data_IF_943859166382
#
_entry.id   IF_943859166382
#
_cell.length_a   1.000
_cell.length_b   1.000
_cell.length_c   1.000
_cell.angle_alpha   90.00
_cell.angle_beta   90.00
_cell.angle_gamma   90.00
#
_symmetry.space_group_name_H-M   'P 1'
#
loop_
_entity.id
_entity.type
_entity.pdbx_description
1 polymer ?
#
# COMPACT_ATOMS: atom_id res chain seq x y z
N UNK A 1 8.58 16.14 -15.95
CA UNK A 1 8.15 16.65 -14.31
C UNK A 1 7.91 14.84 -13.77
N UNK A 2 8.27 14.76 -12.63
CA UNK A 2 8.27 13.58 -11.72
C UNK A 2 6.64 12.76 -11.94
N UNK A 3 5.50 13.75 -11.91
CA UNK A 3 4.14 13.53 -12.27
C UNK A 3 3.69 12.75 -13.38
N UNK A 4 4.53 13.26 -14.59
CA UNK A 4 4.25 12.64 -15.84
C UNK A 4 4.55 11.45 -16.32
N UNK A 5 6.13 11.21 -15.20
CA UNK A 5 7.31 9.77 -15.14
C UNK A 5 6.35 8.86 -14.44
N UNK A 6 5.59 9.11 -12.77
CA UNK A 6 4.85 8.57 -12.63
C UNK A 6 3.61 7.86 -13.00
N UNK A 7 3.00 8.81 -13.57
CA UNK A 7 1.55 8.19 -14.93
C UNK A 7 1.70 7.18 -15.93
N UNK A 8 3.18 7.52 -16.41
CA UNK A 8 3.81 6.03 -17.56
C UNK A 8 3.92 5.37 -16.86
N UNK A 9 4.16 5.13 -15.66
CA UNK A 9 4.24 3.99 -14.96
C UNK A 9 3.10 3.39 -14.31
N UNK A 10 2.17 3.87 -13.44
CA UNK A 10 1.37 3.40 -13.29
C UNK A 10 0.14 3.46 -14.24
N UNK A 11 -0.11 4.09 -14.84
CA UNK A 11 -1.58 4.46 -15.45
C UNK A 11 -2.76 4.77 -14.90
N UNK A 12 -2.45 5.16 -13.93
CA UNK A 12 -3.96 5.03 -13.08
C UNK A 12 -3.93 6.81 -12.68
N UNK A 13 -4.87 7.27 -12.60
CA UNK A 13 -5.02 9.09 -12.07
C UNK A 13 -4.88 8.75 -10.47
N UNK A 14 -5.99 7.87 -10.26
CA UNK A 14 -6.37 8.12 -8.52
C UNK A 14 -5.08 7.48 -7.84
N UNK A 15 -4.12 6.82 -8.21
CA UNK A 15 -2.98 6.39 -7.93
C UNK A 15 -2.12 7.47 -7.40
N UNK A 16 -1.65 7.98 -8.91
CA UNK A 16 -0.52 9.12 -9.32
C UNK A 16 -0.98 10.31 -8.25
N UNK A 17 -2.40 10.54 -7.39
CA UNK A 17 -3.16 11.34 -6.91
C UNK A 17 -2.38 11.32 -5.29
N UNK A 18 -3.34 9.84 -5.02
CA UNK A 18 -2.62 9.42 -3.81
C UNK A 18 -0.98 9.36 -3.28
N UNK A 19 -0.39 8.88 -4.15
CA UNK A 19 1.29 9.53 -4.29
C UNK A 19 1.50 10.84 -3.87
N UNK A 20 0.91 11.90 -5.13
CA UNK A 20 1.37 13.35 -4.64
C UNK A 20 0.47 14.20 -3.48
N UNK A 21 -0.93 13.74 -3.36
CA UNK A 21 -1.55 13.76 -1.84
C UNK A 21 -1.31 13.99 -0.94
N UNK A 22 -1.67 12.19 -0.50
CA UNK A 22 -1.83 11.54 0.97
C UNK A 22 -0.23 11.12 1.34
N UNK A 23 0.70 10.23 0.27
CA UNK A 23 1.65 9.74 0.83
C UNK A 23 3.06 10.92 0.70
N UNK A 24 2.91 11.58 -0.05
CA UNK A 24 3.59 12.84 0.12
C UNK A 24 3.98 13.73 0.90
N UNK A 25 2.73 13.84 1.76
CA UNK A 25 2.63 14.55 3.02
C UNK A 25 3.13 13.61 4.28
N UNK A 26 2.73 12.59 4.48
CA UNK A 26 3.09 11.62 5.13
C UNK A 26 4.78 10.98 5.12
N UNK A 27 5.18 11.05 4.13
CA UNK A 27 6.71 10.78 4.37
C UNK A 27 7.38 12.03 4.00
N UNK A 28 7.05 13.29 3.86
CA UNK A 28 7.88 13.97 3.88
C UNK A 28 9.27 14.30 4.60
N UNK A 29 9.42 13.80 5.62
CA UNK A 29 10.43 13.76 6.89
C UNK A 29 11.43 12.48 6.94
N UNK A 30 10.38 11.42 6.08
CA UNK A 30 11.37 10.25 6.19
C UNK A 30 12.08 9.92 4.99
N UNK A 31 13.51 9.64 5.07
CA UNK A 31 14.44 9.54 4.45
C UNK A 31 14.72 8.39 3.89
N UNK A 32 13.84 7.59 3.18
CA UNK A 32 14.07 5.88 2.50
C UNK A 32 12.92 5.12 3.56
N UNK A 33 13.30 3.86 3.01
CA UNK A 33 12.43 2.81 3.32
C UNK A 33 10.87 3.15 4.15
N UNK A 34 10.28 3.30 2.67
CA UNK A 34 8.51 3.43 2.81
C UNK A 34 7.78 2.33 2.90
N UNK A 35 8.88 1.02 2.82
CA UNK A 35 7.76 -0.22 2.61
C UNK A 35 8.83 -1.00 3.67
N UNK A 36 8.24 -2.14 4.78
CA UNK A 36 8.70 -3.31 5.25
C UNK A 36 8.14 -4.48 4.40
N UNK A 37 8.71 -5.09 4.41
CA UNK A 37 8.21 -7.02 3.77
C UNK A 37 8.38 -7.90 5.13
N UNK A 38 7.03 -8.48 5.92
CA UNK A 38 6.79 -9.26 6.42
C UNK A 38 6.88 -10.77 5.65
N UNK A 39 7.49 -11.51 6.32
CA UNK A 39 7.75 -13.28 6.23
C UNK A 39 6.36 -13.87 6.46
N UNK A 40 5.77 -14.19 5.70
CA UNK A 40 4.12 -14.83 5.84
C UNK A 40 4.08 -16.09 5.17
N UNK A 41 5.03 -17.08 5.73
CA UNK A 41 5.23 -18.46 5.38
C UNK A 41 5.35 -19.09 3.88
N UNK A 42 4.52 -20.11 3.47
CA UNK A 42 4.06 -20.49 2.17
C UNK A 42 3.01 -20.66 1.98
N UNK A 43 2.77 -20.72 0.22
CA UNK A 43 1.46 -20.87 -0.72
C UNK A 43 1.14 -22.31 0.20
N UNK A 44 -0.42 -22.83 0.44
CA UNK A 44 -0.93 -24.04 0.27
C UNK A 44 -0.86 -24.44 -0.95
N UNK A 45 -0.60 -23.83 -2.01
CA UNK A 45 -1.04 -24.41 -3.31
C UNK A 45 0.21 -25.11 -3.97
N UNK A 46 1.00 -24.43 -3.98
CA UNK A 46 2.74 -25.01 -4.58
C UNK A 46 3.70 -24.81 -3.27
N UNK A 47 3.65 -24.42 -2.14
CA UNK A 47 4.93 -24.34 -1.07
C UNK A 47 5.50 -23.12 -1.63
N UNK A 48 4.81 -21.95 -2.45
CA UNK A 48 5.69 -20.78 -2.70
C UNK A 48 6.07 -19.94 -1.82
N UNK A 49 7.05 -19.69 -1.18
CA UNK A 49 7.28 -18.71 -0.01
C UNK A 49 6.90 -17.26 -0.42
N UNK A 50 5.92 -16.90 0.73
CA UNK A 50 5.27 -16.09 0.67
C UNK A 50 5.68 -14.90 1.57
N UNK A 51 5.26 -13.45 1.31
CA UNK A 51 5.35 -12.02 2.56
C UNK A 51 4.27 -11.23 1.74
N UNK A 52 4.02 -10.36 2.80
CA UNK A 52 3.32 -9.21 3.24
C UNK A 52 3.81 -8.33 2.93
N UNK A 53 3.76 -7.19 1.72
CA UNK A 53 4.35 -5.71 1.87
C UNK A 53 3.61 -4.97 2.29
N UNK A 54 4.26 -3.70 2.91
CA UNK A 54 3.08 -2.79 3.60
C UNK A 54 3.76 -1.44 3.61
N UNK A 55 3.01 -0.50 3.57
CA UNK A 55 3.37 0.98 3.87
C UNK A 55 3.90 1.37 4.95
N UNK A 56 5.01 1.84 5.37
CA UNK A 56 5.74 2.43 6.87
C UNK A 56 4.45 3.78 7.33
N UNK A 57 4.37 3.73 8.25
CA UNK A 57 3.80 4.74 9.13
C UNK A 57 2.31 4.74 8.59
N UNK A 58 1.44 3.92 8.15
CA UNK A 58 0.28 3.56 7.54
C UNK A 58 -0.75 3.61 8.34
N UNK A 59 -1.99 4.43 8.34
CA UNK A 59 -2.95 4.41 9.61
C UNK A 59 -3.46 2.60 9.49
N UNK A 60 -3.06 2.01 11.00
CA UNK A 60 -3.78 0.74 11.33
C UNK A 60 -4.94 0.39 11.12
N UNK A 61 -6.27 1.66 11.89
CA UNK A 61 -7.40 1.62 11.90
C UNK A 61 -7.74 1.76 10.36
N UNK A 62 -7.17 1.77 9.47
CA UNK A 62 -7.78 1.84 7.61
C UNK A 62 -8.28 0.22 7.14
N UNK A 63 -6.90 -0.97 7.56
CA UNK A 63 -7.51 -1.95 7.45
C UNK A 63 -8.56 -2.31 8.06
N UNK A 64 -9.67 -1.85 8.72
CA UNK A 64 -11.38 -1.86 9.47
C UNK A 64 -12.02 -1.81 8.67
N UNK A 65 -11.77 -0.61 7.78
CA UNK A 65 -13.08 0.11 7.00
C UNK A 65 -13.43 -0.77 5.61
N UNK A 66 -12.40 -1.20 5.32
CA UNK A 66 -12.84 -2.01 3.78
C UNK A 66 -13.65 -3.78 4.08
N UNK A 67 -13.98 -3.88 5.55
CA UNK A 67 -14.85 -4.55 5.75
C UNK A 67 -16.44 -4.49 5.51
N UNK A 68 -16.77 -5.78 4.48
CA UNK A 68 -18.52 -5.12 4.46
C UNK A 68 -18.85 -5.53 6.07
N UNK A 69 -20.21 -4.84 6.09
CA UNK A 69 -20.87 -4.71 7.18
C UNK A 69 -21.71 -6.43 7.26
N UNK A 70 -21.21 -6.96 8.12
CA UNK A 70 -22.12 -8.05 8.08
C UNK A 70 -23.55 -7.65 8.23
N UNK A 71 -24.32 -8.13 7.75
CA UNK A 71 -26.27 -7.45 7.36
C UNK A 71 -26.34 -8.30 8.73
N UNK A 72 -26.88 -7.78 9.44
CA UNK A 72 -27.92 -9.10 11.31
C UNK A 72 -29.20 -9.02 10.54
N UNK A 73 -29.62 -10.64 10.19
CA UNK A 73 -30.63 -10.53 10.42
C UNK A 73 -31.47 -11.27 11.46
#
# INVERSE_FOLDING_TARGET
>A
SNKKRLFSQLQNDDSVKKVFGELSKRYSNRKGGYCRVLKAGFSNRDDAPMAVIELVDRNIEAKKMDKPKKIQN
#
